data_IF_326526479961
#
_entry.id   IF_326526479961
#
_cell.length_a   1.000
_cell.length_b   1.000
_cell.length_c   1.000
_cell.angle_alpha   90.00
_cell.angle_beta   90.00
_cell.angle_gamma   90.00
#
_symmetry.space_group_name_H-M   'P 1'
#
loop_
_entity.id
_entity.type
_entity.pdbx_description
1 polymer ?
#
# COMPACT_ATOMS: atom_id res chain seq x y z
N UNK A 1 -19.77 32.44 66.42
CA UNK A 1 -20.30 31.61 67.62
C UNK A 1 -21.05 30.19 67.10
N UNK A 2 -20.27 29.64 68.08
CA UNK A 2 -20.62 27.96 68.25
C UNK A 2 -20.99 27.05 66.66
N UNK A 3 -20.72 26.13 66.78
CA UNK A 3 -20.81 24.82 65.95
C UNK A 3 -21.87 24.05 66.65
N UNK A 4 -22.99 22.94 66.23
CA UNK A 4 -23.62 21.77 66.82
C UNK A 4 -23.99 20.83 65.50
N UNK A 5 -23.80 19.60 65.74
CA UNK A 5 -23.38 18.61 64.73
C UNK A 5 -24.99 17.81 64.83
N UNK A 6 -24.90 16.99 63.66
CA UNK A 6 -26.28 16.10 63.18
C UNK A 6 -26.66 15.12 64.38
N UNK A 7 -27.74 14.28 64.10
CA UNK A 7 -27.17 12.86 63.47
C UNK A 7 -28.92 12.22 62.45
N UNK A 8 -28.40 11.32 61.53
CA UNK A 8 -28.63 10.07 61.41
C UNK A 8 -29.88 9.34 60.49
N UNK A 9 -29.87 8.72 59.45
CA UNK A 9 -30.47 8.14 58.92
C UNK A 9 -32.28 8.05 58.26
N UNK A 10 -32.31 7.79 57.21
CA UNK A 10 -33.10 7.13 55.98
C UNK A 10 -34.30 6.66 56.07
N UNK A 11 -34.69 6.64 54.57
CA UNK A 11 -35.17 5.61 54.14
C UNK A 11 -35.53 5.67 52.67
N UNK A 12 -35.34 4.89 51.42
CA UNK A 12 -35.41 4.86 50.52
C UNK A 12 -36.93 4.29 50.37
N UNK A 13 -37.13 5.04 49.12
CA UNK A 13 -38.60 4.69 48.19
C UNK A 13 -38.31 5.40 46.98
N UNK A 14 -37.55 4.97 45.78
CA UNK A 14 -37.97 3.99 44.37
C UNK A 14 -39.14 4.06 44.40
N UNK A 15 -39.46 4.94 43.54
CA UNK A 15 -40.38 4.66 42.23
C UNK A 15 -40.10 5.66 40.99
N UNK A 16 -39.62 4.57 40.50
CA UNK A 16 -38.65 5.03 39.12
C UNK A 16 -39.88 5.38 38.19
N UNK A 17 -39.69 6.47 37.51
CA UNK A 17 -40.46 7.40 36.36
C UNK A 17 -39.63 6.13 35.06
N UNK A 18 -40.97 5.36 34.89
CA UNK A 18 -40.59 4.64 33.34
C UNK A 18 -41.15 5.12 32.42
N UNK A 19 -40.43 6.47 31.86
CA UNK A 19 -40.97 6.93 30.65
C UNK A 19 -40.84 5.75 29.64
N UNK A 20 -42.15 5.64 28.77
CA UNK A 20 -42.57 4.90 27.76
C UNK A 20 -41.78 5.83 26.37
N UNK A 21 -40.48 4.95 25.92
CA UNK A 21 -39.92 5.36 25.07
C UNK A 21 -40.95 4.47 23.38
N UNK A 22 -41.61 5.13 23.18
CA UNK A 22 -41.80 5.03 21.95
C UNK A 22 -40.14 4.09 20.85
N UNK A 23 -40.59 2.54 20.52
CA UNK A 23 -40.12 2.54 19.33
C UNK A 23 -40.14 3.46 18.42
N UNK A 24 -39.01 3.94 17.90
CA UNK A 24 -38.80 4.92 16.13
C UNK A 24 -37.97 3.35 15.58
N UNK A 25 -39.42 2.89 14.88
CA UNK A 25 -39.13 2.30 13.90
C UNK A 25 -38.55 2.62 12.48
N UNK A 26 -36.66 2.68 12.65
CA UNK A 26 -36.40 2.95 11.89
C UNK A 26 -36.20 1.81 10.39
N UNK A 27 -36.30 2.25 8.87
CA UNK A 27 -36.39 1.33 8.10
C UNK A 27 -35.65 -0.36 8.15
N UNK A 28 -36.17 -0.92 8.04
CA UNK A 28 -35.56 -2.39 8.08
C UNK A 28 -34.13 -2.37 7.08
N UNK A 29 -33.17 -3.05 7.61
CA UNK A 29 -32.21 -3.55 6.80
C UNK A 29 -32.55 -3.66 5.09
N UNK A 30 -33.82 -4.59 4.95
CA UNK A 30 -34.22 -5.32 3.84
C UNK A 30 -35.00 -4.31 3.43
N UNK A 31 -35.52 -3.39 4.06
CA UNK A 31 -35.92 -1.85 2.94
C UNK A 31 -35.07 -1.20 2.31
N UNK A 32 -34.38 -0.82 3.61
CA UNK A 32 -33.15 0.07 2.52
C UNK A 32 -32.00 -0.76 1.95
N UNK A 33 -32.43 -2.18 1.68
CA UNK A 33 -31.85 -2.64 0.58
C UNK A 33 -32.28 -2.44 -0.52
N UNK A 34 -33.83 -2.72 -0.47
CA UNK A 34 -34.74 -2.53 -1.74
C UNK A 34 -34.73 -1.46 -2.10
N UNK A 35 -34.51 0.14 -1.51
CA UNK A 35 -34.21 1.25 -1.63
C UNK A 35 -33.07 1.48 -2.45
N UNK A 36 -32.12 1.30 -2.37
CA UNK A 36 -30.57 1.44 -2.85
C UNK A 36 -30.85 0.85 -4.43
N UNK A 37 -31.42 -0.51 -4.10
CA UNK A 37 -31.35 -1.28 -5.99
C UNK A 37 -32.32 -0.42 -6.54
N UNK A 38 -33.55 -0.02 -5.59
CA UNK A 38 -34.57 0.77 -6.44
C UNK A 38 -33.80 2.17 -6.95
N UNK A 39 -32.91 2.70 -6.38
CA UNK A 39 -31.90 3.32 -6.66
C UNK A 39 -31.33 3.22 -8.22
N UNK A 40 -30.19 2.78 -7.97
CA UNK A 40 -29.00 2.21 -9.02
C UNK A 40 -30.16 2.10 -10.24
N UNK A 41 -31.67 1.17 -10.26
CA UNK A 41 -32.25 0.69 -11.51
C UNK A 41 -32.40 2.47 -12.13
N UNK A 42 -33.29 3.64 -10.98
CA UNK A 42 -33.01 4.98 -11.46
C UNK A 42 -32.11 5.84 -12.49
N UNK A 43 -30.93 5.74 -11.56
CA UNK A 43 -29.56 6.14 -12.16
C UNK A 43 -29.67 5.68 -13.81
N UNK A 44 -29.36 6.52 -14.76
CA UNK A 44 -29.02 6.41 -16.38
C UNK A 44 -28.10 5.28 -16.74
N UNK A 45 -28.54 4.65 -16.91
CA UNK A 45 -26.96 3.53 -17.56
C UNK A 45 -26.59 4.33 -18.27
N UNK A 46 -25.20 4.92 -18.32
CA UNK A 46 -24.78 5.83 -20.30
C UNK A 46 -23.91 6.63 -19.85
N UNK A 47 -22.28 6.04 -18.68
CA UNK A 47 -21.28 6.32 -19.29
C UNK A 47 -20.70 5.60 -20.19
N UNK A 48 -20.32 6.39 -21.41
CA UNK A 48 -19.01 5.92 -22.15
C UNK A 48 -18.11 5.15 -21.40
N UNK A 49 -18.26 3.72 -21.90
CA UNK A 49 -17.26 2.71 -21.58
C UNK A 49 -16.40 3.09 -22.91
N UNK A 50 -14.84 3.42 -21.88
CA UNK A 50 -13.59 3.11 -22.62
C UNK A 50 -13.30 1.72 -22.84
N UNK A 51 -13.20 1.37 -23.67
CA UNK A 51 -12.28 -0.42 -23.91
C UNK A 51 -11.25 -0.46 -24.16
N UNK A 52 -10.81 -0.96 -24.68
CA UNK A 52 -9.27 -1.14 -25.08
C UNK A 52 -8.96 -0.85 -26.54
N UNK A 53 -9.99 -1.24 -27.58
CA UNK A 53 -10.60 -0.44 -28.65
C UNK A 53 -10.57 1.10 -28.59
N UNK A 54 -10.92 1.77 -27.79
CA UNK A 54 -11.16 3.19 -27.69
C UNK A 54 -9.35 3.93 -27.34
N UNK A 55 -8.81 3.30 -27.58
CA UNK A 55 -6.81 3.64 -27.36
C UNK A 55 -6.61 3.91 -29.11
N UNK A 56 -6.25 5.13 -28.97
CA UNK A 56 -5.65 4.97 -30.46
C UNK A 56 -4.17 4.51 -30.48
N UNK A 57 -4.00 3.33 -31.64
CA UNK A 57 -2.40 2.72 -31.53
C UNK A 57 -1.61 3.62 -31.54
N UNK A 58 -0.57 3.63 -30.82
CA UNK A 58 0.35 4.74 -31.39
C UNK A 58 0.82 4.14 -32.70
N UNK A 59 0.92 5.60 -33.35
CA UNK A 59 1.83 4.77 -34.92
C UNK A 59 3.09 4.98 -34.17
N UNK A 60 3.79 4.09 -34.19
CA UNK A 60 5.33 4.31 -34.48
C UNK A 60 6.16 3.95 -35.63
N UNK A 61 6.35 5.66 -35.57
CA UNK A 61 7.74 5.99 -36.65
C UNK A 61 8.86 5.54 -36.53
N UNK A 62 9.35 4.58 -37.31
CA UNK A 62 10.54 3.98 -37.48
C UNK A 62 11.81 5.46 -37.01
N UNK A 63 12.81 5.06 -36.48
CA UNK A 63 13.38 6.18 -36.16
C UNK A 63 14.91 6.07 -37.29
N UNK A 64 14.87 7.39 -38.06
CA UNK A 64 15.67 7.50 -38.82
C UNK A 64 17.78 6.70 -38.95
N UNK A 65 18.28 6.00 -39.64
CA UNK A 65 19.33 5.38 -39.53
C UNK A 65 20.52 6.70 -38.75
N UNK A 66 21.23 6.63 -37.80
CA UNK A 66 22.32 7.73 -37.32
C UNK A 66 23.22 7.60 -38.14
N UNK A 67 23.91 9.33 -38.96
CA UNK A 67 24.65 9.04 -39.52
C UNK A 67 26.10 9.22 -38.75
N UNK A 68 27.14 9.05 -39.34
CA UNK A 68 28.28 8.81 -39.01
C UNK A 68 29.13 10.22 -39.58
N UNK A 69 29.72 11.02 -38.66
CA UNK A 69 30.38 12.37 -38.90
C UNK A 69 31.77 12.18 -39.29
N UNK A 70 32.05 12.11 -40.46
CA UNK A 70 33.24 12.53 -41.35
C UNK A 70 34.17 13.64 -40.68
N UNK A 71 35.82 12.96 -40.74
CA UNK A 71 36.71 13.96 -40.05
C UNK A 71 37.38 14.63 -41.05
N UNK A 72 37.78 15.75 -40.78
CA UNK A 72 37.99 16.91 -41.33
C UNK A 72 38.68 18.37 -41.24
N UNK A 73 40.05 18.70 -40.92
CA UNK A 73 40.45 20.06 -40.89
C UNK A 73 40.53 20.97 -40.45
N UNK A 74 42.29 21.35 -39.89
CA UNK A 74 42.64 22.72 -38.37
C UNK A 74 42.47 24.10 -39.52
N UNK A 75 42.31 24.99 -38.73
CA UNK A 75 43.70 26.06 -38.60
C UNK A 75 43.07 27.19 -37.58
N UNK A 76 44.19 27.30 -36.85
CA UNK A 76 44.03 28.88 -36.38
C UNK A 76 43.75 29.33 -34.89
N UNK A 77 44.79 29.40 -34.11
CA UNK A 77 45.08 31.10 -33.15
C UNK A 77 43.88 31.82 -32.44
N UNK A 78 44.00 31.87 -31.36
CA UNK A 78 44.94 31.98 -30.39
C UNK A 78 43.89 32.29 -28.73
N UNK A 79 44.96 32.46 -27.65
CA UNK A 79 44.26 32.76 -26.47
C UNK A 79 43.48 32.21 -25.33
N UNK A 80 43.56 31.96 -24.20
CA UNK A 80 43.21 31.14 -23.07
C UNK A 80 41.66 31.19 -22.46
N UNK A 81 41.60 30.06 -22.46
CA UNK A 81 40.70 29.27 -20.79
C UNK A 81 38.84 29.67 -20.80
N UNK A 82 39.23 27.93 -21.58
CA UNK A 82 37.51 27.70 -20.42
C UNK A 82 37.39 26.28 -20.86
N UNK A 83 37.94 25.42 -19.81
CA UNK A 83 37.27 23.99 -20.51
C UNK A 83 36.10 23.75 -20.76
N UNK A 84 35.71 23.18 -22.51
CA UNK A 84 34.54 23.17 -21.91
C UNK A 84 33.78 21.61 -21.44
N UNK A 85 32.90 22.68 -20.33
CA UNK A 85 31.95 21.42 -19.72
C UNK A 85 31.69 20.25 -20.54
N UNK A 86 31.90 19.44 -19.49
CA UNK A 86 31.83 17.69 -19.77
C UNK A 86 30.33 17.62 -19.61
N UNK A 87 29.73 16.27 -20.50
CA UNK A 87 28.59 16.22 -20.21
C UNK A 87 28.08 15.89 -19.73
N UNK A 88 27.03 16.85 -18.84
CA UNK A 88 25.54 17.06 -18.13
C UNK A 88 26.27 16.46 -16.67
N UNK A 89 26.86 16.59 -15.56
CA UNK A 89 26.84 16.10 -14.86
C UNK A 89 26.01 16.50 -13.53
N UNK A 90 24.67 15.77 -13.45
CA UNK A 90 23.93 16.15 -12.25
C UNK A 90 24.43 16.71 -11.22
N UNK A 91 23.84 18.08 -10.90
CA UNK A 91 23.77 18.54 -9.36
C UNK A 91 24.20 17.45 -8.27
N UNK A 92 24.94 17.45 -7.12
CA UNK A 92 24.73 16.50 -6.46
C UNK A 92 23.79 16.87 -5.14
N UNK A 93 22.57 17.83 -5.64
CA UNK A 93 21.54 18.19 -4.94
C UNK A 93 20.25 17.19 -5.67
N UNK A 94 20.08 16.90 -6.84
CA UNK A 94 19.81 15.62 -7.40
C UNK A 94 20.11 14.65 -7.85
N UNK A 95 21.41 14.38 -7.35
CA UNK A 95 21.73 12.98 -6.79
C UNK A 95 21.18 12.95 -5.33
N UNK A 96 21.13 13.32 -4.49
CA UNK A 96 20.44 12.99 -3.39
C UNK A 96 19.36 12.81 -3.22
N UNK A 97 18.45 13.55 -3.95
CA UNK A 97 16.98 13.67 -4.25
C UNK A 97 16.37 12.34 -4.94
N UNK A 98 17.21 11.37 -5.64
CA UNK A 98 16.74 10.25 -6.82
C UNK A 98 17.42 9.32 -5.63
N UNK A 99 18.34 10.01 -4.44
CA UNK A 99 18.68 8.44 -3.98
C UNK A 99 17.53 8.56 -2.80
N UNK A 100 17.20 9.45 -1.65
CA UNK A 100 16.18 9.70 -1.02
C UNK A 100 14.39 8.90 -1.63
N UNK A 101 14.65 9.50 -3.01
CA UNK A 101 13.25 8.93 -3.11
C UNK A 101 13.28 6.86 -3.42
N UNK A 102 14.51 6.74 -4.06
CA UNK A 102 14.75 5.60 -3.84
C UNK A 102 14.61 4.43 -2.70
N UNK A 103 15.19 5.18 -1.85
CA UNK A 103 15.21 4.50 -0.28
C UNK A 103 13.72 4.54 0.22
N UNK A 104 12.72 5.87 0.09
CA UNK A 104 11.45 5.85 0.31
C UNK A 104 10.82 4.96 0.23
N UNK A 105 10.69 4.80 -1.51
CA UNK A 105 9.94 3.48 -2.46
C UNK A 105 10.37 2.36 -2.04
N UNK A 106 11.69 2.37 -1.46
CA UNK A 106 11.98 0.44 -0.92
C UNK A 106 11.17 0.07 0.45
N UNK A 107 11.27 1.64 1.10
CA UNK A 107 10.82 1.45 2.37
C UNK A 107 9.45 1.30 2.64
N UNK A 108 8.95 1.75 1.61
CA UNK A 108 7.24 2.39 1.17
C UNK A 108 7.06 0.25 0.63
N UNK A 109 8.01 0.01 0.05
CA UNK A 109 7.76 -1.36 -0.59
C UNK A 109 8.34 -2.41 0.58
N UNK A 110 9.08 -2.74 1.79
CA UNK A 110 8.97 -3.48 2.93
C UNK A 110 8.02 -3.45 3.44
N UNK A 111 7.59 -2.37 3.86
CA UNK A 111 6.67 -2.11 5.16
C UNK A 111 4.99 -2.77 4.61
N UNK A 112 4.77 -2.61 2.69
CA UNK A 112 3.62 -3.54 2.22
C UNK A 112 4.16 -4.54 2.04
N UNK A 113 5.37 -5.13 1.92
CA UNK A 113 5.05 -7.06 2.08
C UNK A 113 5.15 -7.49 3.22
N UNK A 114 5.50 -6.79 4.34
CA UNK A 114 5.15 -7.06 5.93
C UNK A 114 4.23 -7.14 6.07
N UNK A 115 3.25 -5.98 5.76
CA UNK A 115 2.02 -5.87 5.98
C UNK A 115 1.26 -7.20 5.48
N UNK A 116 1.71 -7.42 4.15
CA UNK A 116 0.98 -8.73 3.46
C UNK A 116 1.05 -9.87 4.18
N UNK A 117 2.31 -10.02 4.70
CA UNK A 117 2.54 -10.97 5.37
C UNK A 117 1.81 -11.63 7.00
N UNK A 118 1.79 -10.47 7.59
CA UNK A 118 1.29 -10.42 8.80
C UNK A 118 -0.31 -10.75 8.34
N UNK A 119 -0.79 -10.26 7.44
CA UNK A 119 -2.55 -11.00 7.17
C UNK A 119 -2.12 -12.24 6.88
N UNK A 120 -1.27 -12.53 5.83
CA UNK A 120 -1.13 -13.70 5.48
C UNK A 120 -1.32 -15.00 6.63
N UNK A 121 -0.35 -14.39 7.60
CA UNK A 121 -0.18 -15.19 8.93
C UNK A 121 -1.41 -15.22 9.70
N UNK A 122 -2.06 -14.28 10.05
CA UNK A 122 -3.67 -14.22 10.55
C UNK A 122 -4.65 -15.00 9.98
N UNK A 123 -4.42 -15.18 8.33
CA UNK A 123 -5.45 -15.86 7.73
C UNK A 123 -5.35 -17.21 7.78
N UNK A 124 -3.98 -17.92 7.88
CA UNK A 124 -3.61 -19.13 8.22
C UNK A 124 -4.50 -19.59 9.89
N UNK A 125 -3.94 -18.24 10.50
CA UNK A 125 -4.69 -19.26 11.76
C UNK A 125 -6.21 -19.17 11.67
N UNK A 126 -6.63 -18.25 11.10
CA UNK A 126 -8.35 -18.40 10.95
C UNK A 126 -8.40 -19.99 10.19
N UNK A 127 -7.71 -19.80 9.16
CA UNK A 127 -8.11 -21.46 8.29
C UNK A 127 -7.90 -22.62 9.16
N UNK A 128 -6.85 -22.53 10.00
CA UNK A 128 -6.76 -23.84 11.03
C UNK A 128 -7.96 -23.59 12.02
N UNK A 129 -8.29 -22.82 12.63
CA UNK A 129 -9.24 -22.63 13.45
C UNK A 129 -10.36 -23.00 12.84
N UNK A 130 -10.93 -22.48 11.73
CA UNK A 130 -12.37 -22.96 10.55
C UNK A 130 -12.06 -24.26 10.53
N UNK A 131 -10.95 -24.90 10.13
CA UNK A 131 -10.99 -26.35 9.82
C UNK A 131 -11.47 -27.17 10.94
N UNK A 132 -11.41 -27.17 12.10
CA UNK A 132 -11.93 -28.01 13.46
C UNK A 132 -13.19 -27.54 13.44
N UNK A 133 -13.79 -26.24 13.55
CA UNK A 133 -14.61 -25.79 13.70
C UNK A 133 -16.07 -26.12 13.11
N UNK A 134 -16.04 -26.18 11.88
CA UNK A 134 -17.06 -26.46 10.49
C UNK A 134 -16.63 -27.74 10.24
N UNK A 135 -18.00 -28.96 10.33
CA UNK A 135 -17.35 -30.15 9.87
C UNK A 135 -18.24 -29.92 8.35
N UNK A 136 -18.11 -29.09 7.47
CA UNK A 136 -18.21 -29.42 6.00
C UNK A 136 -16.72 -29.08 5.52
N UNK A 137 -15.95 -28.54 5.71
CA UNK A 137 -14.64 -27.61 5.91
C UNK A 137 -14.03 -29.10 6.31
N UNK A 138 -13.90 -29.26 7.40
CA UNK A 138 -13.15 -30.59 7.86
C UNK A 138 -13.59 -32.01 7.30
N UNK A 139 -14.48 -32.65 6.55
CA UNK A 139 -15.15 -33.34 5.51
C UNK A 139 -14.06 -33.16 4.09
N UNK A 140 -14.21 -31.67 3.72
CA UNK A 140 -13.68 -31.73 2.41
C UNK A 140 -12.59 -31.86 2.52
N UNK A 141 -11.63 -31.39 3.39
CA UNK A 141 -10.37 -31.74 3.90
C UNK A 141 -9.60 -32.63 4.44
N UNK A 142 -10.36 -33.62 4.62
CA UNK A 142 -10.43 -34.90 5.48
C UNK A 142 -8.99 -35.06 5.19
N UNK A 143 -8.80 -35.71 3.96
CA UNK A 143 -7.09 -36.01 3.42
C UNK A 143 -5.96 -35.30 3.16
N UNK A 144 -6.27 -34.40 2.84
CA UNK A 144 -5.23 -33.19 1.99
C UNK A 144 -4.78 -31.69 2.45
N UNK A 145 -6.13 -31.29 3.59
CA UNK A 145 -5.64 -29.76 3.64
C UNK A 145 -5.14 -29.00 3.21
N UNK A 146 -5.67 -29.32 1.79
CA UNK A 146 -5.23 -28.36 0.89
C UNK A 146 -4.95 -26.92 0.53
N UNK A 147 -6.05 -26.50 1.78
CA UNK A 147 -6.07 -24.52 1.39
C UNK A 147 -5.19 -24.71 2.77
N UNK A 148 -5.11 -25.49 3.86
CA UNK A 148 -3.40 -24.74 4.93
C UNK A 148 -2.18 -25.12 3.95
N UNK A 149 -2.12 -25.85 3.07
CA UNK A 149 -1.15 -26.52 2.70
C UNK A 149 -0.76 -25.17 1.73
N UNK A 150 -1.70 -24.73 0.91
CA UNK A 150 -1.58 -23.79 0.03
C UNK A 150 -1.43 -22.45 0.56
N UNK A 151 -1.99 -21.64 1.66
CA UNK A 151 -1.56 -20.73 2.80
C UNK A 151 -0.20 -20.79 2.94
N UNK A 152 0.37 -21.88 3.66
CA UNK A 152 1.61 -22.07 3.72
C UNK A 152 2.83 -21.73 3.32
N UNK A 153 2.13 -22.38 1.71
CA UNK A 153 2.95 -22.17 0.69
C UNK A 153 3.70 -20.40 0.76
N UNK A 154 2.22 -20.36 0.14
CA UNK A 154 1.94 -18.58 -0.35
C UNK A 154 2.86 -17.93 0.91
N UNK A 155 2.81 -18.24 2.36
CA UNK A 155 3.33 -17.54 3.59
C UNK A 155 5.00 -17.72 3.31
N UNK A 156 5.40 -19.15 2.89
CA UNK A 156 6.78 -18.95 2.40
C UNK A 156 7.64 -18.30 1.43
N UNK A 157 6.61 -18.14 0.25
CA UNK A 157 6.53 -17.18 -0.95
C UNK A 157 7.00 -15.58 0.08
N UNK A 158 6.13 -15.35 0.66
CA UNK A 158 6.01 -14.06 1.01
C UNK A 158 6.80 -13.79 2.17
N UNK A 159 7.21 -14.61 3.20
CA UNK A 159 8.67 -14.66 3.68
C UNK A 159 9.89 -14.12 2.94
N UNK A 160 10.25 -15.08 1.71
CA UNK A 160 10.91 -14.76 0.57
C UNK A 160 10.60 -13.27 -0.24
N UNK A 161 9.58 -12.59 0.12
CA UNK A 161 9.85 -11.29 -0.48
C UNK A 161 10.18 -10.42 -0.21
N UNK A 162 9.72 -10.53 1.48
CA UNK A 162 10.08 -9.67 2.91
C UNK A 162 11.80 -9.44 2.74
N UNK A 163 12.40 -10.77 2.68
CA UNK A 163 14.04 -10.77 3.03
C UNK A 163 14.30 -10.05 1.51
N UNK A 164 13.27 -10.13 0.20
CA UNK A 164 13.89 -9.78 -1.13
C UNK A 164 13.96 -7.91 -0.97
N UNK A 165 13.16 -7.93 -0.24
CA UNK A 165 12.82 -6.32 -0.13
C UNK A 165 14.10 -5.56 1.15
N UNK A 166 13.96 -6.30 1.82
CA UNK A 166 15.39 -6.01 2.75
C UNK A 166 16.28 -5.73 2.52
N UNK A 167 16.74 -7.06 1.09
CA UNK A 167 18.00 -6.80 0.47
C UNK A 167 18.12 -5.85 -0.23
N UNK A 168 17.25 -5.39 -0.74
CA UNK A 168 16.88 -4.17 -1.90
C UNK A 168 16.90 -2.99 -1.16
N UNK A 169 17.29 -2.41 0.19
CA UNK A 169 17.65 -1.70 0.62
C UNK A 169 19.05 -1.71 1.08
N UNK A 170 20.01 -2.78 1.43
CA UNK A 170 21.36 -3.22 1.99
C UNK A 170 21.97 -3.46 0.53
N UNK A 171 21.43 -3.43 -0.29
CA UNK A 171 22.47 -3.47 -1.69
C UNK A 171 22.35 -1.99 -2.30
N UNK A 172 21.36 -0.81 -2.29
CA UNK A 172 21.18 0.21 -2.19
C UNK A 172 22.43 0.68 -1.35
N UNK A 173 22.28 0.67 0.33
CA UNK A 173 23.32 1.62 1.00
C UNK A 173 24.58 0.66 0.49
N UNK A 174 24.99 -0.37 0.03
CA UNK A 174 25.97 -0.95 -0.34
C UNK A 174 26.30 0.24 -1.37
N UNK A 175 25.59 0.98 -2.23
CA UNK A 175 25.48 1.30 -3.66
C UNK A 175 26.08 2.63 -3.00
N UNK A 176 25.42 2.95 -2.37
CA UNK A 176 25.98 4.49 -1.39
C UNK A 176 27.51 4.32 -0.86
N UNK A 177 27.98 2.83 -0.34
CA UNK A 177 29.32 3.07 0.49
C UNK A 177 30.58 2.92 -0.73
N UNK A 178 29.77 1.92 -2.00
CA UNK A 178 31.13 2.09 -3.21
C UNK A 178 31.08 2.87 -3.67
N UNK A 179 30.14 4.51 -3.94
CA UNK A 179 30.13 5.68 -4.76
C UNK A 179 31.04 6.42 -3.90
N UNK A 180 31.17 6.09 -2.46
CA UNK A 180 31.60 6.83 -1.26
C UNK A 180 30.50 8.32 -1.36
N UNK A 181 29.06 7.84 -1.04
CA UNK A 181 28.12 8.79 -0.96
C UNK A 181 28.14 8.88 -0.01
N UNK A 182 27.13 10.13 0.42
CA UNK A 182 26.82 10.19 2.39
C UNK A 182 26.06 9.26 2.34
N UNK A 183 25.96 8.48 3.40
CA UNK A 183 25.26 7.49 3.93
C UNK A 183 23.90 8.17 4.44
N UNK A 184 23.72 9.45 5.34
CA UNK A 184 23.10 10.43 5.34
C UNK A 184 21.48 10.41 4.33
N UNK A 185 21.83 10.12 3.25
CA UNK A 185 21.00 10.39 1.88
C UNK A 185 20.14 8.67 2.04
N UNK A 186 20.09 7.71 3.21
CA UNK A 186 19.45 6.42 3.14
C UNK A 186 18.31 6.78 4.17
N UNK A 187 18.79 7.71 4.89
CA UNK A 187 17.75 8.19 6.01
C UNK A 187 16.44 8.83 5.50
#
# INVERSE_FOLDING_TARGET
MKIVYKPALALISLFTAFCIAAPAQGPSLAEMARQSRAKKQQEPKGGKVFTNEDIPSPTISPAPPAAQPAEGALAGETAPAAAPAAPGEKSPEVIEKEYREKFAQLKQNQELEERRLDVMQRELNLAQQQHYSDPNVALREQYGREEINKRTADLEIQKAAVEKAKQAIADLENELRSKNLPPGWAR
#
